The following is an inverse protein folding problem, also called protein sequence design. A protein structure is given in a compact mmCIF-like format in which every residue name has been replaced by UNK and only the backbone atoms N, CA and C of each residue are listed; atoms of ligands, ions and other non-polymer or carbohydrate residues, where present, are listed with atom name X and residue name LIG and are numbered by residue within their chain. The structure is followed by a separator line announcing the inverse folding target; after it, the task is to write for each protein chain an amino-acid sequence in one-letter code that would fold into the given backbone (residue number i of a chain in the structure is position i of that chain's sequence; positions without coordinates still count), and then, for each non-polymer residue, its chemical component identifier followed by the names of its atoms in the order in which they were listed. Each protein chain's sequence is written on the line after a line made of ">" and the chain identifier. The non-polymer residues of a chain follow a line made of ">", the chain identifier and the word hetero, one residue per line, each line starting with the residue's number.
data_IF_754454730247
#
_entry.id   IF_754454730247
#
_cell.length_a   1.000
_cell.length_b   1.000
_cell.length_c   1.000
_cell.angle_alpha   90.00
_cell.angle_beta   90.00
_cell.angle_gamma   90.00
#
_symmetry.space_group_name_H-M   'P 1'
#
loop_
_entity.id
_entity.type
_entity.pdbx_description
1 polymer ?
#
# COMPACT_ATOMS: atom_id res chain seq x y z
N UNK A 1 13.27 13.72 47.50
CA UNK A 1 12.30 12.36 47.70
C UNK A 1 11.42 13.14 46.84
N UNK A 2 10.86 13.30 45.71
CA UNK A 2 9.44 13.74 44.61
C UNK A 2 8.87 12.58 43.84
N UNK A 3 7.59 12.19 44.40
CA UNK A 3 6.74 11.35 43.60
C UNK A 3 5.86 12.35 43.12
N UNK A 4 6.42 11.52 41.80
CA UNK A 4 5.22 11.99 40.83
C UNK A 4 4.80 10.84 39.98
N UNK A 5 3.37 10.46 40.76
CA UNK A 5 2.22 9.60 39.98
C UNK A 5 3.13 8.77 38.81
N UNK A 6 2.60 7.20 38.09
CA UNK A 6 2.58 6.58 37.40
C UNK A 6 1.66 7.35 36.29
N UNK A 7 1.32 8.34 35.53
CA UNK A 7 0.12 8.22 34.69
C UNK A 7 0.95 7.98 33.70
N UNK A 8 0.55 6.99 32.79
CA UNK A 8 0.69 5.86 31.63
C UNK A 8 -0.32 6.68 30.80
N UNK A 9 -0.20 7.64 30.61
CA UNK A 9 -0.20 7.99 28.93
C UNK A 9 0.55 7.38 27.66
N UNK A 10 0.59 6.81 27.34
CA UNK A 10 1.36 6.19 25.90
C UNK A 10 0.87 7.14 25.43
N UNK A 11 1.91 8.12 25.01
CA UNK A 11 2.55 8.95 23.51
C UNK A 11 1.83 8.01 22.76
N UNK A 12 0.56 8.29 22.53
CA UNK A 12 0.15 8.12 21.15
C UNK A 12 1.13 8.71 20.26
N UNK A 13 1.53 8.14 19.65
CA UNK A 13 2.54 8.84 18.62
C UNK A 13 1.60 8.91 17.39
N UNK A 14 0.60 9.78 17.18
CA UNK A 14 0.01 9.80 15.92
C UNK A 14 0.87 10.08 14.97
N UNK A 15 0.88 8.79 14.48
CA UNK A 15 1.41 8.97 13.30
C UNK A 15 1.66 10.05 12.19
N UNK A 16 1.82 11.21 11.77
CA UNK A 16 2.08 12.53 10.86
C UNK A 16 1.12 12.11 9.67
N UNK A 17 1.32 11.03 9.20
CA UNK A 17 0.80 9.99 7.66
C UNK A 17 -0.71 9.75 8.31
N UNK A 18 -1.57 9.84 9.32
CA UNK A 18 -2.40 9.83 9.36
C UNK A 18 -3.79 10.53 9.05
N UNK A 19 -2.64 11.99 8.94
CA UNK A 19 -3.71 13.25 8.42
C UNK A 19 -4.25 13.28 7.49
N UNK A 20 -3.58 12.23 5.85
CA UNK A 20 -4.25 12.52 4.65
C UNK A 20 -4.96 11.70 4.27
N UNK A 21 -5.83 12.17 3.43
CA UNK A 21 -7.09 11.61 2.66
C UNK A 21 -6.74 10.29 2.09
N UNK A 22 -7.29 9.39 2.18
CA UNK A 22 -7.25 7.81 1.81
C UNK A 22 -8.10 7.53 0.39
N UNK A 23 -7.14 7.66 -0.45
CA UNK A 23 -7.60 7.16 -1.75
C UNK A 23 -8.22 6.38 -1.68
N UNK A 24 -7.65 4.93 -1.26
CA UNK A 24 -8.21 3.39 -1.66
C UNK A 24 -7.93 2.82 -0.54
N UNK A 25 -8.36 1.90 0.21
CA UNK A 25 -7.69 0.69 0.73
C UNK A 25 -7.67 -0.40 0.01
N UNK A 26 -6.87 -0.93 -0.10
CA UNK A 26 -6.06 -2.13 -1.00
C UNK A 26 -6.11 -3.51 -0.41
N UNK A 27 -5.55 -3.05 0.93
CA UNK A 27 -5.89 -4.60 1.58
C UNK A 27 -6.13 -4.41 3.02
N UNK A 28 -7.27 -5.30 3.90
CA UNK A 28 -7.55 -4.81 5.35
C UNK A 28 -7.93 -6.38 5.59
N UNK A 29 -6.71 -6.79 5.97
CA UNK A 29 -7.21 -8.38 6.57
C UNK A 29 -5.56 -8.83 7.33
N UNK A 30 -5.97 -9.76 7.70
CA UNK A 30 -4.68 -10.68 8.40
C UNK A 30 -4.12 -11.64 6.56
N UNK A 31 -3.13 -11.09 6.77
CA UNK A 31 -1.87 -12.34 6.11
C UNK A 31 -1.13 -12.93 6.78
N UNK A 32 -0.45 -14.53 5.88
CA UNK A 32 0.49 -14.88 5.97
C UNK A 32 1.88 -14.94 5.64
N UNK A 33 2.41 -15.18 6.07
CA UNK A 33 4.04 -15.34 5.94
C UNK A 33 4.55 -14.93 4.73
N UNK A 34 4.87 -14.12 3.51
CA UNK A 34 5.40 -14.52 2.31
C UNK A 34 5.53 -13.23 1.90
N UNK A 35 6.07 -13.20 0.18
CA UNK A 35 6.29 -12.25 -0.85
C UNK A 35 4.65 -11.91 -1.82
N UNK A 36 4.41 -10.68 -1.37
CA UNK A 36 2.88 -10.37 -2.29
C UNK A 36 3.22 -9.35 -3.23
N UNK A 37 2.61 -9.69 -4.62
CA UNK A 37 2.44 -9.01 -5.44
C UNK A 37 0.70 -8.43 -5.83
N UNK A 38 0.78 -7.40 -5.71
CA UNK A 38 -0.66 -6.55 -5.65
C UNK A 38 -0.46 -5.51 -6.76
N UNK A 39 -1.90 -5.59 -7.40
CA UNK A 39 -2.37 -5.56 -8.68
C UNK A 39 -3.06 -4.14 -7.81
N UNK A 40 -2.77 -2.66 -8.09
CA UNK A 40 -3.45 -1.46 -8.25
C UNK A 40 -3.92 -1.07 -9.80
N UNK A 41 -5.51 -0.61 -10.28
CA UNK A 41 -5.91 -0.75 -10.82
C UNK A 41 -6.01 0.87 -11.48
N UNK A 42 -5.25 1.60 -10.68
CA UNK A 42 -5.24 3.36 -10.78
C UNK A 42 -6.41 3.91 -10.54
N UNK A 43 -7.54 3.26 -9.79
CA UNK A 43 -8.81 3.64 -9.18
C UNK A 43 -8.75 3.83 -8.23
N UNK A 44 -9.55 4.98 -7.61
CA UNK A 44 -10.53 5.40 -6.12
C UNK A 44 -11.20 4.39 -5.40
N UNK A 45 -11.61 4.61 -4.35
CA UNK A 45 -12.89 3.87 -4.25
C UNK A 45 -14.75 3.56 -4.62
N UNK A 46 -14.61 4.81 -5.14
CA UNK A 46 -15.65 5.18 -6.44
C UNK A 46 -15.61 4.48 -7.43
N UNK A 47 -14.61 3.69 -7.83
CA UNK A 47 -14.05 3.30 -9.05
C UNK A 47 -13.73 4.08 -10.38
N UNK A 48 -13.75 5.50 -10.04
CA UNK A 48 -12.90 6.61 -10.80
C UNK A 48 -11.56 6.60 -10.94
N UNK A 49 -10.63 6.80 -11.90
CA UNK A 49 -9.84 6.76 -11.84
C UNK A 49 -8.74 7.93 -11.73
N UNK A 50 -7.61 7.38 -10.83
CA UNK A 50 -7.16 8.74 -10.44
C UNK A 50 -6.58 9.92 -11.18
N UNK A 51 -6.18 11.38 -10.68
CA UNK A 51 -6.02 11.76 -11.71
C UNK A 51 -4.16 12.01 -11.93
N UNK A 52 -3.48 12.28 -12.78
CA UNK A 52 -2.33 12.16 -13.04
C UNK A 52 -1.58 13.14 -11.17
N UNK A 53 -0.47 12.28 -11.25
CA UNK A 53 -0.18 13.25 -9.71
C UNK A 53 0.96 12.15 -9.01
N UNK A 54 1.70 12.85 -7.75
CA UNK A 54 2.13 11.52 -6.91
C UNK A 54 1.21 11.38 -5.52
N UNK A 55 1.51 10.06 -5.32
CA UNK A 55 0.70 9.54 -4.06
C UNK A 55 1.79 8.84 -3.15
N UNK A 56 0.97 8.23 -2.17
CA UNK A 56 1.84 7.61 -1.43
C UNK A 56 1.40 6.48 -0.92
N UNK A 57 1.76 5.17 -1.70
CA UNK A 57 1.50 4.07 -0.82
C UNK A 57 1.71 3.34 0.38
N UNK A 58 1.04 3.20 1.45
CA UNK A 58 1.71 2.98 2.45
C UNK A 58 1.26 1.72 3.02
N UNK A 59 1.98 0.98 3.97
CA UNK A 59 2.11 -0.47 4.16
C UNK A 59 1.63 -0.09 5.76
N UNK A 60 0.74 -0.54 6.21
CA UNK A 60 0.43 -0.44 8.05
C UNK A 60 0.44 -2.02 8.33
N UNK A 61 1.63 -2.62 9.33
CA UNK A 61 0.94 -3.76 9.95
C UNK A 61 1.55 -3.84 11.43
N UNK A 62 0.82 -3.93 12.74
CA UNK A 62 1.11 -3.67 14.00
C UNK A 62 1.51 -2.65 14.62
N UNK A 63 3.13 -2.53 14.58
CA UNK A 63 4.26 -1.52 15.26
C UNK A 63 4.68 -0.69 13.85
N UNK A 64 4.66 -1.24 12.67
CA UNK A 64 5.63 -1.53 11.45
C UNK A 64 4.72 -0.74 10.39
N UNK A 65 5.28 0.74 9.79
CA UNK A 65 4.75 1.58 9.02
C UNK A 65 5.69 1.63 7.49
N UNK A 66 5.71 1.53 6.50
CA UNK A 66 6.68 1.64 5.50
C UNK A 66 5.87 2.20 4.34
N UNK A 67 6.45 3.58 3.92
CA UNK A 67 5.40 4.08 2.55
C UNK A 67 6.09 4.66 1.60
N UNK A 68 6.16 4.59 0.16
CA UNK A 68 6.42 4.73 -0.73
C UNK A 68 6.00 6.33 -1.83
N UNK A 69 6.71 6.66 -2.47
CA UNK A 69 6.03 7.81 -3.67
C UNK A 69 5.74 7.30 -4.76
N UNK A 70 4.39 7.34 -5.59
CA UNK A 70 4.34 6.73 -6.69
C UNK A 70 3.57 7.36 -7.83
N UNK A 71 4.15 7.81 -9.05
CA UNK A 71 3.73 8.89 -10.12
C UNK A 71 2.71 8.39 -10.86
N UNK A 72 1.32 8.79 -11.10
CA UNK A 72 0.59 8.53 -12.15
C UNK A 72 0.48 9.60 -12.94
N UNK A 73 0.70 8.95 -14.51
CA UNK A 73 0.46 10.16 -15.62
C UNK A 73 -0.77 9.91 -16.43
N UNK A 74 -0.70 10.55 -17.08
CA UNK A 74 -2.02 10.57 -17.82
C UNK A 74 -1.64 9.79 -18.96
N UNK A 75 -2.47 8.60 -20.05
CA UNK A 75 -2.81 7.99 -21.24
C UNK A 75 -2.96 6.76 -20.79
N UNK A 76 -2.42 5.74 -21.76
CA UNK A 76 -2.63 4.47 -21.20
C UNK A 76 -1.79 3.81 -22.39
N UNK A 77 -1.18 2.34 -22.17
CA UNK A 77 0.03 1.70 -23.01
C UNK A 77 -0.87 1.38 -24.37
N UNK A 78 -2.01 1.58 -24.18
CA UNK A 78 -2.83 1.12 -25.74
C UNK A 78 -2.96 -0.18 -25.63
N UNK A 79 -2.95 -0.79 -25.15
CA UNK A 79 -3.35 -2.85 -25.18
C UNK A 79 -4.55 -2.90 -25.56
N UNK A 80 -4.86 -3.88 -26.14
CA UNK A 80 -6.37 -4.27 -26.51
C UNK A 80 -7.10 -4.88 -25.30
N UNK A 81 -8.26 -4.50 -25.22
CA UNK A 81 -9.71 -5.14 -24.21
C UNK A 81 -9.55 -6.48 -24.25
N UNK A 82 -9.07 -7.37 -24.71
CA UNK A 82 -9.22 -8.87 -24.79
C UNK A 82 -7.97 -9.70 -24.73
N UNK A 83 -6.86 -8.95 -24.15
CA UNK A 83 -5.37 -10.15 -23.51
C UNK A 83 -5.74 -10.36 -22.47
N UNK A 84 -6.47 -11.46 -22.34
CA UNK A 84 -6.75 -12.13 -20.98
C UNK A 84 -5.25 -12.40 -20.10
N UNK A 85 -5.64 -11.68 -19.27
CA UNK A 85 -4.42 -12.28 -18.06
C UNK A 85 -4.73 -10.68 -17.18
N UNK A 86 -5.64 -10.17 -16.43
CA UNK A 86 -5.98 -9.48 -15.66
C UNK A 86 -5.17 -10.64 -13.62
N UNK A 87 -4.01 -10.06 -13.28
CA UNK A 87 -3.84 -10.76 -11.89
C UNK A 87 -4.55 -9.62 -11.65
N UNK A 88 -6.11 -9.99 -11.08
CA UNK A 88 -7.03 -9.55 -10.36
C UNK A 88 -7.07 -10.40 -9.36
N UNK A 89 -6.05 -10.18 -8.53
CA UNK A 89 -5.54 -10.95 -7.00
C UNK A 89 -4.13 -10.74 -6.50
N UNK A 90 -3.91 -10.64 -5.33
CA UNK A 90 -2.72 -10.36 -4.67
C UNK A 90 -2.20 -12.25 -5.17
N UNK A 91 -1.06 -12.41 -5.93
CA UNK A 91 -0.05 -13.08 -5.62
C UNK A 91 0.65 -13.25 -4.74
N UNK A 92 0.51 -14.49 -4.21
CA UNK A 92 1.40 -14.89 -3.02
C UNK A 92 2.58 -15.59 -3.75
N UNK A 93 3.88 -15.51 -3.15
CA UNK A 93 5.02 -16.38 -3.55
C UNK A 93 5.56 -16.65 -2.14
N UNK A 94 5.55 -17.59 -1.76
CA UNK A 94 5.58 -19.12 -1.02
C UNK A 94 7.48 -18.98 -0.44
N UNK A 95 7.63 -17.79 0.50
CA UNK A 95 9.27 -17.96 1.27
C UNK A 95 9.12 -17.57 2.33
N UNK A 96 9.57 -17.29 3.58
CA UNK A 96 10.15 -16.61 4.34
C UNK A 96 10.63 -15.66 4.47
N UNK A 97 10.14 -14.67 4.03
CA UNK A 97 10.91 -12.86 4.40
C UNK A 97 11.44 -12.86 5.83
N UNK A 98 12.71 -12.24 5.95
CA UNK A 98 12.96 -12.07 6.88
C UNK A 98 12.48 -10.29 7.74
N UNK A 99 12.28 -9.51 6.54
CA UNK A 99 11.93 -8.25 7.06
C UNK A 99 10.42 -7.87 6.34
N UNK A 100 9.36 -6.88 6.66
CA UNK A 100 8.51 -6.29 6.55
C UNK A 100 9.62 -5.61 5.61
N UNK A 101 8.38 -5.50 3.63
CA UNK A 101 9.43 -4.56 2.80
C UNK A 101 8.08 -3.80 2.19
N UNK A 102 7.83 -2.69 1.63
CA UNK A 102 6.72 -2.57 0.43
C UNK A 102 7.96 -1.70 -0.54
N UNK A 103 8.21 -2.50 -1.46
CA UNK A 103 8.89 -2.09 -2.48
C UNK A 103 8.37 -0.92 -3.77
N UNK A 104 9.22 -0.14 -4.47
CA UNK A 104 8.37 0.51 -5.05
C UNK A 104 7.80 -0.31 -6.11
N UNK A 105 6.80 0.47 -6.65
CA UNK A 105 5.73 -0.14 -7.49
C UNK A 105 6.41 0.04 -8.98
N UNK A 106 5.68 -0.80 -9.82
CA UNK A 106 6.22 -1.18 -11.11
C UNK A 106 5.06 -1.27 -12.48
N UNK A 107 5.39 -0.40 -13.06
CA UNK A 107 6.01 0.65 -13.55
C UNK A 107 5.55 1.45 -12.26
N UNK A 108 6.93 2.64 -12.19
CA UNK A 108 6.49 4.21 -11.62
C UNK A 108 7.44 5.05 -12.57
N UNK A 109 6.86 6.40 -13.22
CA UNK A 109 6.01 6.48 -13.62
C UNK A 109 4.76 5.76 -13.97
N UNK A 110 3.46 5.25 -13.82
CA UNK A 110 2.30 4.39 -14.32
C UNK A 110 1.36 5.13 -14.65
N UNK A 111 0.78 5.02 -15.56
CA UNK A 111 -0.27 5.58 -16.33
C UNK A 111 -1.68 5.12 -15.88
N UNK A 112 -2.10 5.94 -14.80
CA UNK A 112 -3.71 5.80 -14.12
C UNK A 112 -4.30 4.75 -14.63
N UNK A 113 -4.62 5.33 -16.10
CA UNK A 113 -6.21 4.10 -16.69
C UNK A 113 -5.45 2.46 -17.07
N UNK A 114 -4.11 2.41 -16.67
CA UNK A 114 -3.48 1.11 -16.44
C UNK A 114 -3.06 0.73 -15.62
N UNK A 115 -2.63 1.38 -14.25
CA UNK A 115 -2.83 0.69 -12.86
C UNK A 115 -0.97 0.58 -12.56
N UNK A 116 -0.98 -0.16 -11.84
CA UNK A 116 0.94 -0.32 -10.94
C UNK A 116 0.65 -1.74 -10.37
N UNK A 117 1.94 -2.38 -10.18
CA UNK A 117 2.04 -3.66 -9.05
C UNK A 117 3.00 -2.54 -8.34
N UNK A 118 2.35 -3.31 -7.00
CA UNK A 118 2.64 -2.94 -5.66
C UNK A 118 3.13 -4.65 -4.98
N UNK A 119 4.47 -4.59 -5.06
CA UNK A 119 5.21 -5.68 -4.42
C UNK A 119 5.76 -5.36 -2.96
N UNK A 120 5.17 -6.39 -1.83
CA UNK A 120 5.88 -5.93 -0.48
C UNK A 120 5.81 -7.72 -0.11
N UNK A 121 6.53 -7.67 1.64
CA UNK A 121 6.61 -8.89 2.05
C UNK A 121 6.25 -9.03 3.48
N UNK A 122 5.80 -10.02 3.94
CA UNK A 122 5.45 -9.65 5.33
C UNK A 122 5.71 -11.14 5.96
N UNK A 123 6.62 -11.15 6.82
CA UNK A 123 7.84 -11.65 7.31
C UNK A 123 7.08 -12.81 8.46
N UNK A 124 5.40 -12.56 9.06
CA UNK A 124 4.98 -13.46 10.21
C UNK A 124 3.88 -12.78 9.79
N UNK A 125 2.65 -13.68 10.16
CA UNK A 125 1.36 -13.96 10.20
C UNK A 125 0.67 -12.49 11.23
N UNK A 126 0.30 -11.52 10.39
CA UNK A 126 -0.01 -10.47 11.07
C UNK A 126 -1.07 -9.25 10.73
N UNK A 127 -2.14 -9.03 10.67
CA UNK A 127 -3.21 -7.81 10.16
C UNK A 127 -2.60 -6.57 9.38
N UNK A 128 -2.65 -6.68 8.24
CA UNK A 128 -1.92 -6.07 7.06
C UNK A 128 -3.10 -4.64 6.61
N UNK A 129 -2.91 -3.67 6.78
CA UNK A 129 -3.74 -2.58 5.50
C UNK A 129 -2.34 -1.72 4.87
N UNK A 130 -3.03 -2.20 3.93
CA UNK A 130 -1.92 -1.70 2.53
C UNK A 130 -3.13 -0.06 1.75
N UNK A 131 -2.71 0.61 1.76
CA UNK A 131 -3.51 2.00 1.31
C UNK A 131 -3.16 3.03 0.39
N UNK A 132 -3.62 3.57 -0.53
CA UNK A 132 -3.08 4.79 -1.47
C UNK A 132 -3.21 6.29 -0.85
N UNK A 133 -2.78 6.90 -0.54
CA UNK A 133 -2.79 8.17 -0.05
C UNK A 133 -2.58 8.98 -0.91
N UNK A 134 -3.37 10.62 -0.88
CA UNK A 134 -2.78 11.75 -0.89
C UNK A 134 -1.25 12.28 -0.75
N UNK A 135 -0.59 12.64 -1.73
CA UNK A 135 0.78 13.26 -0.89
C UNK A 135 0.47 14.93 -0.33
#
# INVERSE_FOLDING_TARGET
>A
MCGILYVLTLLSCSNPLETRHVIRTLIDEPLSPGHYLLYWNGRDEKGKTVVPGTYFCVLECEEYVQQIEMTAIEGTKGRPADSTGTPTGLRYIESQPLHYILEQNFPNPFYAQDGTNIPFSIPAYTYVRLMIREK
#
